data_IF_489181136130
#
_entry.id   IF_489181136130
#
_cell.length_a   1.000
_cell.length_b   1.000
_cell.length_c   1.000
_cell.angle_alpha   90.00
_cell.angle_beta   90.00
_cell.angle_gamma   90.00
#
_symmetry.space_group_name_H-M   'P 1'
#
loop_
_entity.id
_entity.type
_entity.pdbx_description
1 polymer ?
#
# COMPACT_ATOMS: atom_id res chain seq x y z
N UNK A 1 -1.42 -16.76 11.58
CA UNK A 1 -1.09 -16.10 10.26
C UNK A 1 -2.19 -15.13 10.06
N UNK A 2 -3.37 -15.42 10.67
CA UNK A 2 -4.56 -14.84 9.42
C UNK A 2 -5.15 -13.13 10.04
N UNK A 3 -4.56 -12.77 11.26
CA UNK A 3 -4.46 -11.37 11.45
C UNK A 3 -3.85 -10.03 10.35
N UNK A 4 -2.65 -10.94 9.76
CA UNK A 4 -1.49 -9.96 8.83
C UNK A 4 -2.03 -10.96 7.51
N UNK A 5 -2.87 -11.37 7.50
CA UNK A 5 -3.69 -11.77 6.19
C UNK A 5 -4.46 -10.36 5.83
N UNK A 6 -5.13 -9.43 6.90
CA UNK A 6 -6.64 -8.73 6.66
C UNK A 6 -5.14 -6.96 6.43
N UNK A 7 -4.33 -7.06 6.94
CA UNK A 7 -3.45 -5.60 7.12
C UNK A 7 -3.19 -5.57 5.55
N UNK A 8 -2.58 -6.36 4.23
CA UNK A 8 -2.12 -6.11 3.76
C UNK A 8 -3.37 -5.59 2.33
N UNK A 9 -4.26 -6.28 2.28
CA UNK A 9 -5.05 -5.57 2.02
C UNK A 9 -6.04 -3.99 2.43
N UNK A 10 -5.88 -3.96 3.41
CA UNK A 10 -6.25 -2.53 4.01
C UNK A 10 -5.64 -1.77 3.79
N UNK A 11 -4.35 -2.01 4.09
CA UNK A 11 -2.72 -0.77 3.36
C UNK A 11 -3.02 -0.66 2.04
N UNK A 12 -3.32 -1.27 1.12
CA UNK A 12 -4.06 -1.36 -0.37
C UNK A 12 -5.37 -0.48 -0.31
N UNK A 13 -6.20 -0.72 0.24
CA UNK A 13 -7.48 0.50 0.06
C UNK A 13 -6.95 1.45 0.37
N UNK A 14 -6.16 1.69 1.68
CA UNK A 14 -5.96 2.97 2.24
C UNK A 14 -4.88 4.02 1.22
N UNK A 15 -3.81 3.69 0.64
CA UNK A 15 -3.16 3.55 -0.48
C UNK A 15 -4.17 4.23 -1.61
N UNK A 16 -5.77 3.67 -1.91
CA UNK A 16 -6.35 3.91 -2.75
C UNK A 16 -6.87 5.37 -2.73
N UNK A 17 -7.23 5.27 -1.47
CA UNK A 17 -8.45 6.42 -0.73
C UNK A 17 -7.34 7.18 -0.93
N UNK A 18 -5.84 7.50 -0.45
CA UNK A 18 -5.26 8.45 -0.63
C UNK A 18 -5.21 9.29 -1.91
N UNK A 19 -5.03 8.15 -3.27
CA UNK A 19 -4.98 8.56 -4.37
C UNK A 19 -6.06 9.24 -5.02
N UNK A 20 -7.26 8.80 -4.40
CA UNK A 20 -8.50 9.10 -5.19
C UNK A 20 -8.54 10.88 -4.51
N UNK A 21 -7.91 10.90 -2.84
CA UNK A 21 -7.84 11.61 -1.88
C UNK A 21 -7.11 13.04 -2.44
N UNK A 22 -5.72 12.82 -2.92
CA UNK A 22 -4.91 13.45 -4.18
C UNK A 22 -5.40 14.06 -5.27
N UNK A 23 -6.30 13.18 -5.81
CA UNK A 23 -7.10 13.38 -6.94
C UNK A 23 -8.31 14.43 -7.45
N UNK A 24 -8.90 14.56 -5.96
CA UNK A 24 -9.90 15.61 -5.98
C UNK A 24 -9.46 16.85 -5.30
N UNK A 25 -8.40 17.28 -4.75
CA UNK A 25 -7.77 18.08 -4.71
C UNK A 25 -6.82 18.53 -5.44
N UNK A 26 -7.03 17.64 -6.89
CA UNK A 26 -6.39 18.37 -7.91
C UNK A 26 -7.40 19.38 -8.78
N UNK A 27 -8.73 19.04 -8.47
CA UNK A 27 -9.83 19.28 -9.62
C UNK A 27 -9.54 21.09 -8.79
N UNK A 28 -9.78 21.95 -9.80
CA UNK A 28 -9.31 23.21 -9.78
C UNK A 28 -11.00 24.08 -9.05
N UNK A 29 -10.59 24.71 -8.10
CA UNK A 29 -11.66 25.71 -7.91
C UNK A 29 -10.36 27.39 -7.83
N UNK A 30 -11.74 28.16 -8.60
CA UNK A 30 -11.34 29.37 -9.22
C UNK A 30 -10.75 30.64 -8.03
N UNK A 31 -9.71 30.75 -7.90
CA UNK A 31 -9.27 31.59 -6.37
C UNK A 31 -8.85 33.33 -7.09
N UNK A 32 -9.15 34.28 -6.06
CA UNK A 32 -8.39 35.14 -6.71
C UNK A 32 -7.01 36.10 -6.81
N UNK A 33 -6.86 36.43 -7.24
CA UNK A 33 -5.24 37.11 -8.38
C UNK A 33 -4.71 36.95 -7.53
N UNK A 34 -4.20 37.82 -6.63
CA UNK A 34 -3.40 38.38 -5.62
C UNK A 34 -2.50 37.35 -4.90
N UNK A 35 -3.02 36.22 -4.19
CA UNK A 35 -2.55 35.12 -3.39
C UNK A 35 -2.30 34.09 -3.73
N UNK A 36 -2.53 33.59 -5.84
CA UNK A 36 -2.71 32.91 -6.21
C UNK A 36 -1.17 31.88 -6.26
N UNK A 37 -0.10 32.52 -6.67
CA UNK A 37 1.01 31.58 -6.61
C UNK A 37 1.31 30.62 -5.15
N UNK A 38 1.05 31.06 -3.84
CA UNK A 38 1.75 30.58 -2.69
C UNK A 38 0.52 29.32 -2.51
N UNK A 39 -1.08 29.59 -2.94
CA UNK A 39 -2.07 28.82 -2.58
C UNK A 39 -1.65 27.77 -3.73
N UNK A 40 -1.62 27.80 -5.02
CA UNK A 40 -1.52 26.90 -5.78
C UNK A 40 -0.11 25.82 -5.82
N UNK A 41 0.83 26.58 -5.12
CA UNK A 41 2.26 25.56 -4.87
C UNK A 41 1.81 25.10 -3.80
N UNK A 42 0.86 25.04 -2.73
CA UNK A 42 0.90 24.37 -1.55
C UNK A 42 0.03 23.42 -1.79
N UNK A 43 -0.91 23.82 -2.68
CA UNK A 43 -1.99 22.86 -3.00
C UNK A 43 -1.56 21.97 -4.29
N UNK A 44 -0.88 22.19 -4.99
CA UNK A 44 0.09 20.96 -5.70
C UNK A 44 1.15 20.24 -5.15
N UNK A 45 1.75 20.62 -4.09
CA UNK A 45 2.73 19.66 -3.27
C UNK A 45 2.10 18.99 -2.20
N UNK A 46 0.57 19.29 -1.38
CA UNK A 46 -0.36 18.26 -0.89
C UNK A 46 -0.92 17.16 -2.43
N UNK A 47 -1.39 17.52 -3.14
CA UNK A 47 -2.16 16.37 -4.13
C UNK A 47 -0.56 15.79 -4.64
N UNK A 48 0.87 15.82 -4.93
CA UNK A 48 1.73 15.21 -5.24
C UNK A 48 1.92 13.76 -3.76
N UNK A 49 1.75 14.75 -2.35
CA UNK A 49 2.38 13.71 -1.17
C UNK A 49 1.22 13.05 -1.23
N UNK A 50 0.12 13.46 -1.12
CA UNK A 50 -1.16 12.30 -1.38
C UNK A 50 -0.87 11.24 -2.35
N UNK A 51 -1.05 11.71 -3.96
CA UNK A 51 -0.90 10.53 -4.74
C UNK A 51 0.48 9.65 -4.51
N UNK A 52 1.36 10.43 -4.19
CA UNK A 52 2.96 9.69 -4.00
C UNK A 52 3.07 8.42 -2.49
N UNK A 53 2.34 9.38 -1.99
CA UNK A 53 2.42 8.41 -0.47
C UNK A 53 1.02 7.06 -0.57
N UNK A 54 0.45 7.35 -1.55
CA UNK A 54 -0.64 6.36 -1.62
C UNK A 54 -0.36 4.99 -2.49
N UNK A 55 0.56 5.87 -3.37
CA UNK A 55 1.73 4.42 -4.28
C UNK A 55 1.98 4.05 -3.43
N UNK A 56 2.89 4.47 -2.64
CA UNK A 56 4.07 3.68 -1.32
C UNK A 56 3.10 3.07 -0.31
N UNK A 57 2.04 3.02 -0.20
CA UNK A 57 1.28 2.51 0.44
C UNK A 57 0.75 1.09 -0.33
N UNK A 58 0.53 1.27 -1.39
CA UNK A 58 0.13 0.36 -2.44
C UNK A 58 0.85 -0.80 -2.32
N UNK A 59 2.52 -0.35 -2.81
CA UNK A 59 3.47 -1.03 -2.82
C UNK A 59 3.90 -1.96 -1.25
N UNK A 60 3.76 -1.42 -0.15
CA UNK A 60 3.98 -1.70 0.69
C UNK A 60 2.79 -2.64 1.23
N UNK A 61 1.61 -2.46 0.83
CA UNK A 61 0.62 -3.47 0.94
C UNK A 61 0.84 -5.03 0.32
N UNK A 62 1.08 -4.78 -1.22
CA UNK A 62 2.13 -5.76 -1.96
C UNK A 62 3.14 -6.74 -1.63
N UNK A 63 4.11 -6.02 -0.89
CA UNK A 63 5.86 -6.47 -0.64
C UNK A 63 4.79 -7.44 0.63
N UNK A 64 3.93 -6.77 1.77
CA UNK A 64 3.58 -7.77 2.88
C UNK A 64 2.74 -9.48 1.93
N UNK A 65 1.84 -9.11 1.23
CA UNK A 65 1.52 -10.03 0.27
C UNK A 65 2.44 -11.31 -0.15
N UNK A 66 3.78 -10.59 -0.39
CA UNK A 66 4.45 -11.60 -0.94
C UNK A 66 5.42 -12.31 0.39
N UNK A 67 5.88 -11.50 0.77
CA UNK A 67 6.18 -11.91 2.01
C UNK A 67 5.07 -13.18 2.85
N UNK A 68 3.98 -13.01 2.76
CA UNK A 68 2.85 -13.56 3.58
C UNK A 68 3.12 -15.14 3.03
N UNK A 69 3.24 -14.91 1.75
CA UNK A 69 3.58 -16.18 0.29
C UNK A 69 4.40 -16.65 0.54
N UNK A 70 5.75 -16.27 0.81
CA UNK A 70 7.01 -16.80 1.06
C UNK A 70 6.98 -17.83 2.09
N UNK A 71 6.59 -17.20 3.60
CA UNK A 71 6.58 -17.90 4.91
C UNK A 71 5.81 -18.71 4.78
N UNK A 72 4.18 -18.92 4.07
CA UNK A 72 3.55 -19.72 3.79
C UNK A 72 4.14 -20.85 3.16
N UNK A 73 4.47 -20.90 2.01
CA UNK A 73 5.66 -21.57 1.42
C UNK A 73 6.59 -22.52 1.71
N UNK A 74 7.47 -21.74 2.90
CA UNK A 74 8.69 -22.47 3.67
C UNK A 74 7.85 -23.30 4.68
N UNK A 75 6.47 -22.70 4.87
CA UNK A 75 6.01 -24.01 6.30
C UNK A 75 5.54 -25.02 5.45
N UNK A 76 5.05 -24.75 4.30
CA UNK A 76 4.64 -26.10 3.81
C UNK A 76 5.33 -27.04 3.54
N UNK A 77 6.92 -26.27 2.63
CA UNK A 77 8.14 -27.15 2.66
C UNK A 77 8.94 -28.10 4.02
N UNK A 78 8.53 -27.00 5.19
CA UNK A 78 9.14 -27.83 6.15
C UNK A 78 7.98 -29.23 6.65
N UNK A 79 6.87 -29.30 6.50
CA UNK A 79 6.02 -29.91 6.80
C UNK A 79 6.24 -31.11 5.61
N UNK A 80 6.57 -30.83 4.40
CA UNK A 80 6.50 -31.66 4.07
C UNK A 80 8.33 -32.93 4.07
N UNK A 81 8.97 -31.96 4.72
CA UNK A 81 10.61 -32.64 4.87
C UNK A 81 10.47 -33.32 6.19
N UNK A 82 9.75 -32.85 7.24
CA UNK A 82 9.61 -33.39 7.80
C UNK A 82 8.38 -34.40 7.99
N UNK A 83 7.74 -35.02 7.12
CA UNK A 83 7.15 -36.00 6.80
C UNK A 83 8.14 -37.06 5.82
N UNK A 84 8.64 -36.93 4.96
CA UNK A 84 9.43 -37.90 4.66
C UNK A 84 10.70 -38.25 5.45
N UNK A 85 11.30 -37.47 6.69
CA UNK A 85 11.48 -38.26 7.42
C UNK A 85 11.04 -39.29 8.37
N UNK A 86 9.63 -39.07 8.40
CA UNK A 86 9.30 -39.91 9.14
C UNK A 86 9.22 -40.99 8.72
N UNK A 87 8.37 -41.05 7.32
CA UNK A 87 8.03 -42.20 6.33
C UNK A 87 9.43 -43.31 5.92
N UNK A 88 10.93 -42.54 6.44
CA UNK A 88 11.70 -43.18 6.02
C UNK A 88 12.64 -43.88 7.31
N UNK A 89 11.84 -43.92 8.74
CA UNK A 89 12.45 -44.94 9.75
C UNK A 89 11.13 -45.71 10.16
#
# INVERSE_FOLDING_TARGET
>A
MNGLKWVSPLTIIVGIVFIIFGWTQSWDYYADSTVIEEIYLNRTIRTYVFIVGGILLIFIGILFQAVIKYINSLEIRMYQLRRELEEKK
#
